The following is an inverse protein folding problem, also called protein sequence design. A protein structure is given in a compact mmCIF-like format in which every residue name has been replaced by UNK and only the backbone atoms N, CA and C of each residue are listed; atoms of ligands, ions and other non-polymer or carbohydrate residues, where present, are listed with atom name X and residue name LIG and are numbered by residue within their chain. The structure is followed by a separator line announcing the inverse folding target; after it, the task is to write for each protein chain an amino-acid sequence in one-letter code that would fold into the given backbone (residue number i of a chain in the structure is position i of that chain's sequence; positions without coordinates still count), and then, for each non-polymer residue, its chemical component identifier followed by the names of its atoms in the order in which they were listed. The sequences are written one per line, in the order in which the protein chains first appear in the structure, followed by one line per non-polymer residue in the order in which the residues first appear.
data_IF_809913136008
#
_entry.id   IF_809913136008
#
_cell.length_a   1.000
_cell.length_b   1.000
_cell.length_c   1.000
_cell.angle_alpha   90.00
_cell.angle_beta   90.00
_cell.angle_gamma   90.00
#
_symmetry.space_group_name_H-M   'P 1'
#
loop_
_entity.id
_entity.type
_entity.pdbx_description
1 polymer ?
#
# COMPACT_ATOMS: atom_id res chain seq x y z
N UNK A 1 15.49 35.70 -8.63
CA UNK A 1 15.17 35.21 -8.11
C UNK A 1 13.85 34.16 -7.87
N UNK A 2 14.12 33.37 -7.19
CA UNK A 2 12.77 32.76 -7.23
C UNK A 2 12.10 33.10 -5.91
N UNK A 3 10.72 33.90 -6.12
CA UNK A 3 9.93 33.68 -4.48
C UNK A 3 9.93 32.63 -3.72
N UNK A 4 10.34 33.36 -2.23
CA UNK A 4 10.46 32.22 -1.35
C UNK A 4 9.17 31.68 -1.13
N UNK A 5 8.01 32.14 -1.17
CA UNK A 5 6.79 31.41 -1.69
C UNK A 5 7.07 30.06 -2.61
N UNK A 6 7.59 30.10 -4.01
CA UNK A 6 7.90 28.86 -4.75
C UNK A 6 8.65 27.59 -4.56
N UNK A 7 10.07 28.07 -3.41
CA UNK A 7 10.42 26.94 -2.35
C UNK A 7 10.02 26.16 -1.48
N UNK A 8 8.54 27.04 -0.97
CA UNK A 8 7.93 26.44 0.34
C UNK A 8 6.96 25.69 -0.59
N UNK A 9 5.99 26.40 -1.48
CA UNK A 9 5.11 25.00 -2.08
C UNK A 9 5.91 24.11 -2.63
N UNK A 10 6.97 24.02 -3.26
CA UNK A 10 7.28 22.84 -3.66
C UNK A 10 7.80 21.96 -3.02
N UNK A 11 8.30 22.35 -2.02
CA UNK A 11 8.72 21.72 -0.99
C UNK A 11 7.68 20.38 -0.48
N UNK A 12 6.57 21.74 0.11
CA UNK A 12 5.37 20.64 0.37
C UNK A 12 4.67 19.83 -0.29
N UNK A 13 4.89 19.92 -1.62
CA UNK A 13 4.31 19.32 -2.89
C UNK A 13 4.93 17.88 -2.90
N UNK A 14 6.16 18.24 -2.75
CA UNK A 14 7.45 16.87 -2.61
C UNK A 14 7.25 15.76 -1.25
N UNK A 15 7.48 16.59 0.05
CA UNK A 15 6.37 16.06 0.93
C UNK A 15 5.50 15.52 0.90
N UNK A 16 3.92 15.99 0.55
CA UNK A 16 2.83 15.21 0.34
C UNK A 16 2.78 14.08 -0.32
N UNK A 17 3.84 14.01 -1.64
CA UNK A 17 3.84 13.06 -3.01
C UNK A 17 4.58 11.98 -2.15
N UNK A 18 5.82 11.97 -1.63
CA UNK A 18 6.44 11.12 -1.04
C UNK A 18 5.41 10.67 0.60
N UNK A 19 4.88 11.70 1.46
CA UNK A 19 4.42 11.09 2.42
C UNK A 19 2.79 9.72 2.15
N UNK A 20 2.35 10.12 0.52
CA UNK A 20 1.19 9.75 0.31
C UNK A 20 2.36 7.91 -0.48
N UNK A 21 3.29 8.04 -1.08
CA UNK A 21 3.71 6.70 -1.60
C UNK A 21 4.51 6.28 -0.68
N UNK A 22 4.74 6.97 0.69
CA UNK A 22 5.17 6.20 2.12
C UNK A 22 3.95 5.33 2.68
N UNK A 23 3.26 5.85 2.52
CA UNK A 23 1.85 6.01 3.60
C UNK A 23 1.35 3.98 2.83
N UNK A 24 1.03 4.87 1.52
CA UNK A 24 0.99 3.27 0.75
C UNK A 24 1.41 2.01 1.08
N UNK A 25 3.08 2.24 0.79
CA UNK A 25 3.47 0.87 1.14
C UNK A 25 3.72 0.95 2.18
N UNK A 26 3.47 1.04 3.69
CA UNK A 26 3.54 0.75 5.17
C UNK A 26 1.83 0.74 5.01
N UNK A 27 1.02 0.58 4.56
CA UNK A 27 -0.59 0.68 4.57
C UNK A 27 -0.33 -1.23 3.85
N UNK A 28 0.53 -1.48 3.34
CA UNK A 28 0.48 -3.08 3.17
C UNK A 28 1.00 -4.05 4.21
N UNK A 29 2.36 -3.09 4.87
CA UNK A 29 3.13 -3.65 5.75
C UNK A 29 2.01 -3.81 7.31
N UNK A 30 1.51 -2.78 7.61
CA UNK A 30 0.01 -2.71 8.10
C UNK A 30 -0.68 -3.78 8.20
N UNK A 31 -1.65 -4.06 6.78
CA UNK A 31 -2.10 -4.80 7.21
C UNK A 31 -2.07 -6.17 6.70
N UNK A 32 -0.42 -6.45 6.52
CA UNK A 32 0.21 -7.62 6.95
C UNK A 32 0.24 -7.96 7.94
N UNK A 33 0.93 -7.19 8.95
CA UNK A 33 1.26 -7.39 10.08
C UNK A 33 -0.01 -7.87 11.09
N UNK A 34 -0.93 -7.18 10.43
CA UNK A 34 -2.39 -6.97 11.75
C UNK A 34 -2.82 -8.25 11.30
N UNK A 35 -3.20 -8.97 9.90
CA UNK A 35 -3.10 -9.94 9.59
C UNK A 35 -2.23 -11.57 10.07
N UNK A 36 -1.25 -11.00 10.51
CA UNK A 36 -0.40 -12.15 11.14
C UNK A 36 -0.73 -12.11 12.64
N UNK A 37 -0.79 -11.31 13.20
CA UNK A 37 -1.26 -11.17 14.25
C UNK A 37 -2.78 -11.79 14.39
N UNK A 38 -3.47 -12.17 13.51
CA UNK A 38 -5.01 -12.28 13.63
C UNK A 38 -4.89 -13.64 13.59
N UNK A 39 -4.17 -14.28 11.99
CA UNK A 39 -3.67 -15.90 11.93
C UNK A 39 -3.30 -16.54 13.14
N UNK A 40 -1.96 -16.26 13.31
CA UNK A 40 -1.02 -17.03 14.58
C UNK A 40 -1.15 -16.66 15.57
N UNK A 41 -2.00 -15.35 16.52
CA UNK A 41 -2.55 -15.48 18.01
C UNK A 41 -3.62 -15.52 17.75
N UNK A 42 -4.45 -16.40 16.72
CA UNK A 42 -6.13 -16.20 16.96
C UNK A 42 -6.77 -17.03 18.30
N UNK A 43 -5.61 -17.39 19.28
CA UNK A 43 -6.50 -17.93 20.55
C UNK A 43 -6.83 -16.63 21.50
N UNK A 44 -5.85 -15.75 20.89
CA UNK A 44 -5.98 -14.32 21.81
C UNK A 44 -7.17 -13.40 21.60
N UNK A 45 -8.40 -13.88 22.49
CA UNK A 45 -8.99 -12.21 21.93
C UNK A 45 -8.17 -10.78 21.58
N UNK A 46 -7.97 -10.69 22.47
CA UNK A 46 -6.85 -8.89 22.74
C UNK A 46 -6.76 -8.56 21.21
N UNK A 47 -6.17 -9.51 20.05
CA UNK A 47 -5.37 -9.13 19.45
C UNK A 47 -6.49 -8.75 17.88
N UNK A 48 -7.62 -9.56 18.25
CA UNK A 48 -9.08 -9.59 17.16
C UNK A 48 -9.91 -8.23 17.43
N UNK A 49 -9.33 -7.74 18.62
CA UNK A 49 -10.15 -6.30 19.20
C UNK A 49 -9.59 -5.07 18.00
N UNK A 50 -11.11 -4.28 18.04
CA UNK A 50 -10.95 -3.30 16.68
C UNK A 50 -9.36 -2.25 17.58
N UNK A 51 -9.97 -2.37 18.57
CA UNK A 51 -8.21 -1.11 19.28
C UNK A 51 -7.21 -1.43 19.36
N UNK A 52 -6.66 -3.05 18.72
CA UNK A 52 -5.32 -3.17 18.11
C UNK A 52 -5.39 -2.78 17.02
N UNK A 53 -6.36 -2.78 15.78
CA UNK A 53 -6.64 -2.80 14.63
C UNK A 53 -6.20 -0.98 14.31
N UNK A 54 -6.66 -0.33 15.18
CA UNK A 54 -6.75 1.52 15.16
C UNK A 54 -5.92 1.71 15.56
N UNK A 55 -5.17 1.13 16.73
CA UNK A 55 -3.47 1.46 17.34
C UNK A 55 -2.55 1.37 15.98
N UNK A 56 -2.67 -0.22 15.40
CA UNK A 56 -1.39 -0.05 14.15
C UNK A 56 -1.86 0.73 13.03
N UNK A 57 -3.08 1.07 12.66
CA UNK A 57 -3.25 2.27 11.68
C UNK A 57 -2.66 3.50 12.08
N UNK A 58 -2.86 4.47 13.43
CA UNK A 58 -2.56 4.88 13.88
C UNK A 58 -0.97 5.43 14.25
N UNK A 59 -0.25 3.85 14.29
CA UNK A 59 1.40 3.81 14.44
C UNK A 59 1.72 3.78 13.40
N UNK A 60 1.32 3.14 11.77
CA UNK A 60 1.99 3.83 10.79
C UNK A 60 1.63 4.74 10.12
N UNK A 61 0.64 5.66 10.45
CA UNK A 61 0.31 6.70 10.19
C UNK A 61 2.32 7.56 10.75
N UNK A 62 1.85 7.72 12.15
CA UNK A 62 3.08 8.24 12.94
C UNK A 62 4.14 7.99 12.18
N UNK A 63 4.28 7.36 11.67
CA UNK A 63 5.73 6.15 11.65
C UNK A 63 6.24 6.87 9.83
N UNK A 64 4.93 6.89 8.66
CA UNK A 64 5.25 7.07 7.28
C UNK A 64 5.47 8.92 7.77
N UNK A 65 4.77 9.83 8.25
CA UNK A 65 5.00 11.13 9.00
C UNK A 65 6.44 11.53 9.43
N UNK A 66 7.08 10.20 9.96
CA UNK A 66 8.59 10.69 10.72
C UNK A 66 9.62 10.00 9.76
N UNK A 67 8.95 9.52 8.61
CA UNK A 67 9.85 8.91 7.47
C UNK A 67 9.96 10.07 6.35
N UNK A 68 9.28 11.08 6.31
CA UNK A 68 9.03 11.36 5.23
C UNK A 68 9.70 12.82 5.68
N UNK A 69 9.60 12.97 6.98
CA UNK A 69 9.88 14.36 7.50
C UNK A 69 11.23 15.28 7.21
N UNK A 70 12.13 14.59 7.05
CA UNK A 70 13.84 14.77 6.19
C UNK A 70 13.35 16.29 5.08
N UNK A 71 11.96 15.10 4.49
CA UNK A 71 11.68 16.75 2.92
C UNK A 71 11.35 17.61 3.50
N UNK A 72 11.28 17.43 4.44
CA UNK A 72 10.63 19.60 4.71
C UNK A 72 11.70 20.19 4.81
N UNK A 73 12.62 19.41 5.55
CA UNK A 73 14.07 20.35 6.54
C UNK A 73 14.91 20.49 5.06
N UNK A 74 15.40 19.49 4.53
CA UNK A 74 16.19 18.83 3.16
C UNK A 74 15.28 19.63 2.02
N UNK A 75 16.37 20.24 0.69
CA UNK A 75 15.37 20.22 -0.53
C UNK A 75 15.46 19.16 -1.03
N UNK A 76 13.89 18.60 -0.84
CA UNK A 76 13.17 17.64 -1.42
C UNK A 76 13.57 17.63 -3.29
N UNK A 77 13.27 16.12 -3.82
CA UNK A 77 13.61 15.77 -4.71
C UNK A 77 13.11 16.63 -6.27
N UNK A 78 11.83 18.09 -5.76
CA UNK A 78 11.16 18.68 -6.77
C UNK A 78 12.05 20.01 -6.96
N UNK A 79 12.95 20.43 -5.80
CA UNK A 79 13.09 21.83 -5.35
C UNK A 79 14.42 22.39 -5.39
N UNK A 80 15.76 21.51 -5.72
CA UNK A 80 16.88 22.05 -5.38
C UNK A 80 17.86 20.91 -6.41
N UNK A 81 18.52 21.87 -7.00
CA UNK A 81 19.28 21.31 -8.26
C UNK A 81 20.92 20.74 -7.44
N UNK A 82 21.45 21.36 -6.27
CA UNK A 82 22.69 21.16 -5.39
C UNK A 82 22.69 21.27 -4.55
N UNK A 83 21.76 20.67 -3.77
CA UNK A 83 21.96 19.91 -2.37
C UNK A 83 22.38 18.06 -2.52
N UNK A 84 23.39 17.75 -1.85
CA UNK A 84 23.99 15.96 -1.88
C UNK A 84 23.12 15.51 -2.58
N UNK A 85 22.69 15.09 -3.72
CA UNK A 85 21.83 14.10 -4.48
C UNK A 85 21.94 12.98 -3.97
N UNK A 86 23.20 12.13 -3.21
CA UNK A 86 23.23 10.96 -2.80
C UNK A 86 22.80 10.67 -1.50
N UNK A 87 22.50 11.14 -0.72
CA UNK A 87 21.99 10.64 0.94
C UNK A 87 20.38 10.27 0.32
N UNK A 88 19.59 11.44 0.36
CA UNK A 88 18.52 11.27 0.19
C UNK A 88 17.74 10.21 -0.53
N UNK A 89 18.29 10.31 -2.07
CA UNK A 89 17.87 9.39 -2.72
C UNK A 89 17.81 8.00 -2.45
N UNK A 90 19.14 7.47 -1.36
CA UNK A 90 19.19 5.97 -0.77
C UNK A 90 18.11 6.05 0.07
N UNK A 91 18.27 7.12 1.05
CA UNK A 91 17.54 7.11 2.71
C UNK A 91 15.98 6.63 1.53
N UNK A 92 15.97 7.32 0.53
CA UNK A 92 13.94 7.33 -0.11
C UNK A 92 14.28 5.49 -0.88
N UNK A 93 15.18 5.40 -1.87
CA UNK A 93 15.23 4.10 -1.78
C UNK A 93 14.61 2.78 -0.57
N UNK A 94 15.98 2.71 0.61
CA UNK A 94 15.65 1.92 1.71
C UNK A 94 14.45 2.21 2.06
N UNK A 95 14.20 3.75 2.93
CA UNK A 95 12.87 3.86 3.61
C UNK A 95 11.71 3.20 2.95
N UNK A 96 11.81 3.84 1.97
CA UNK A 96 10.11 3.86 0.88
C UNK A 96 9.93 2.57 0.35
N UNK A 97 11.68 1.96 0.02
CA UNK A 97 11.13 0.59 -0.98
C UNK A 97 11.25 -1.02 -0.54
N UNK A 98 12.69 -0.65 0.66
CA UNK A 98 12.95 -1.94 0.63
C UNK A 98 12.82 -2.43 2.48
N UNK A 99 12.43 -1.65 2.98
CA UNK A 99 12.33 -1.71 4.51
C UNK A 99 11.01 -2.11 4.88
N UNK A 100 9.48 -1.60 4.01
CA UNK A 100 8.69 -2.04 3.97
C UNK A 100 8.03 -3.37 2.96
N UNK A 101 9.06 -3.94 2.08
CA UNK A 101 9.08 -4.78 1.34
C UNK A 101 9.87 -6.05 2.22
N UNK A 102 10.90 -5.58 3.69
CA UNK A 102 11.41 -6.76 4.01
C UNK A 102 10.28 -6.99 5.44
N UNK A 103 9.05 -5.94 5.50
CA UNK A 103 8.09 -5.67 6.88
C UNK A 103 6.95 -6.90 6.02
N UNK A 104 6.68 -6.70 4.76
CA UNK A 104 5.42 -7.38 4.27
C UNK A 104 6.09 -8.67 3.56
N UNK A 105 7.14 -8.97 2.99
CA UNK A 105 7.99 -10.58 3.06
C UNK A 105 8.07 -11.27 4.54
N UNK A 106 8.36 -10.53 5.49
CA UNK A 106 8.50 -11.48 6.62
C UNK A 106 6.92 -11.63 7.41
N UNK A 107 6.59 -10.90 7.33
CA UNK A 107 4.87 -10.99 7.89
C UNK A 107 4.26 -12.05 6.97
N UNK A 108 4.12 -12.02 5.75
CA UNK A 108 3.69 -12.94 4.73
C UNK A 108 4.48 -14.15 4.91
N UNK A 109 5.43 -14.41 4.91
CA UNK A 109 6.11 -15.87 5.27
C UNK A 109 6.01 -16.03 6.41
N UNK A 110 5.63 -15.46 7.55
CA UNK A 110 5.18 -16.21 8.71
C UNK A 110 4.22 -16.51 8.32
N UNK A 111 2.78 -15.92 8.02
CA UNK A 111 1.65 -16.84 7.73
C UNK A 111 2.12 -17.85 7.01
N UNK A 112 2.64 -17.71 5.98
CA UNK A 112 2.57 -18.87 5.22
C UNK A 112 3.15 -19.94 5.90
N UNK A 113 4.37 -20.19 6.52
CA UNK A 113 4.75 -20.88 6.97
C UNK A 113 3.82 -21.71 8.08
N UNK A 114 3.28 -20.71 9.08
CA UNK A 114 1.95 -20.93 9.79
C UNK A 114 0.69 -22.44 9.20
N UNK A 115 0.43 -21.16 8.63
CA UNK A 115 -0.46 -21.69 7.37
C UNK A 115 -0.15 -23.39 6.49
N UNK A 116 1.15 -23.49 6.47
CA UNK A 116 1.51 -24.85 6.01
C UNK A 116 1.95 -26.14 7.13
N UNK A 117 2.21 -25.59 7.85
CA UNK A 117 2.51 -26.38 9.32
C UNK A 117 0.59 -26.87 9.96
N UNK A 118 0.02 -25.91 10.01
CA UNK A 118 -1.81 -26.16 10.38
C UNK A 118 -2.51 -27.32 9.06
N UNK A 119 -1.94 -26.51 8.09
CA UNK A 119 -2.78 -27.86 6.89
C UNK A 119 -2.15 -29.20 6.74
N UNK A 120 -0.76 -29.64 7.68
CA UNK A 120 -0.17 -30.69 7.61
C UNK A 120 -0.73 -31.55 8.71
N UNK A 121 -1.12 -30.50 10.15
CA UNK A 121 -1.81 -31.49 11.04
C UNK A 121 -3.26 -31.72 10.52
N UNK A 122 -3.88 -30.61 9.64
CA UNK A 122 -5.03 -31.20 9.71
C UNK A 122 -5.62 -32.28 8.41
N UNK A 123 -4.52 -32.56 7.76
CA UNK A 123 -4.68 -33.38 6.97
C UNK A 123 -4.40 -34.72 8.03
N UNK A 124 -4.07 -34.40 9.16
CA UNK A 124 -3.40 -35.68 9.62
C UNK A 124 -4.46 -35.85 10.81
N UNK A 125 -5.98 -35.20 10.87
CA UNK A 125 -6.42 -35.20 12.04
C UNK A 125 -8.38 -35.49 11.20
N UNK A 126 -8.59 -35.22 9.92
CA UNK A 126 -9.90 -35.54 9.53
C UNK A 126 -10.53 -34.15 9.24
N UNK A 127 -10.08 -33.60 8.23
CA UNK A 127 -11.87 -33.06 7.88
C UNK A 127 -12.58 -31.94 8.06
N UNK A 128 -12.43 -31.22 9.38
CA UNK A 128 -13.74 -30.57 10.02
C UNK A 128 -13.49 -29.20 9.90
N UNK A 129 -12.66 -28.71 9.06
CA UNK A 129 -11.48 -27.29 9.38
C UNK A 129 -11.32 -26.10 7.87
N UNK A 130 -11.75 -27.01 6.97
CA UNK A 130 -11.28 -26.55 5.45
C UNK A 130 -11.77 -25.31 5.03
N UNK A 131 -13.06 -24.43 5.43
CA UNK A 131 -13.56 -23.24 4.80
C UNK A 131 -12.83 -22.18 5.11
N UNK A 132 -12.37 -22.01 6.44
CA UNK A 132 -11.63 -20.61 7.13
C UNK A 132 -10.59 -20.71 6.75
N UNK A 133 -9.72 -21.63 5.76
CA UNK A 133 -8.25 -22.37 5.14
C UNK A 133 -8.04 -21.52 4.34
N UNK A 134 -9.33 -21.67 3.42
CA UNK A 134 -9.16 -21.50 1.76
C UNK A 134 -9.52 -20.01 1.85
N UNK A 135 -10.10 -19.63 2.73
CA UNK A 135 -10.42 -17.94 2.41
C UNK A 135 -9.36 -17.37 3.03
N UNK A 136 -8.67 -17.82 3.74
CA UNK A 136 -7.25 -16.84 4.06
C UNK A 136 -5.89 -17.01 3.67
N UNK A 137 -5.85 -18.47 2.21
CA UNK A 137 -5.06 -18.71 1.82
C UNK A 137 -4.95 -17.56 0.36
N UNK A 138 -6.89 -17.60 0.17
CA UNK A 138 -6.74 -16.60 -1.22
C UNK A 138 -6.42 -14.78 -0.78
N UNK A 139 -7.02 -14.46 0.44
CA UNK A 139 -5.94 -13.21 0.75
C UNK A 139 -4.82 -13.35 1.06
N UNK A 140 -4.16 -14.15 1.36
CA UNK A 140 -2.40 -14.05 1.01
C UNK A 140 -1.83 -13.95 -0.21
N UNK A 141 -2.57 -14.59 -1.28
CA UNK A 141 -2.60 -14.76 -2.78
C UNK A 141 -2.75 -12.72 -2.97
N UNK A 142 -3.80 -12.25 -2.97
CA UNK A 142 -4.10 -11.20 -3.00
C UNK A 142 -3.34 -10.13 -2.67
N UNK A 143 -2.83 -10.24 -1.47
CA UNK A 143 -1.88 -9.74 -0.43
C UNK A 143 -0.87 -9.27 -1.33
N UNK A 144 -0.15 -10.88 -1.77
CA UNK A 144 1.20 -10.89 -2.60
C UNK A 144 1.35 -10.11 -3.93
N UNK A 145 0.57 -10.53 -4.35
CA UNK A 145 -0.33 -9.64 -5.72
C UNK A 145 -0.13 -8.31 -5.63
N UNK A 146 -1.15 -7.55 -5.03
CA UNK A 146 -1.36 -6.26 -4.88
C UNK A 146 -0.19 -5.68 -4.34
N UNK A 147 0.37 -6.23 -3.39
CA UNK A 147 2.04 -6.00 -2.94
C UNK A 147 3.15 -5.89 -3.96
N UNK A 148 2.94 -6.78 -5.13
CA UNK A 148 4.29 -7.14 -6.28
C UNK A 148 3.79 -6.41 -7.26
N UNK A 149 2.68 -5.79 -7.93
CA UNK A 149 1.87 -4.84 -8.65
C UNK A 149 2.19 -3.64 -7.93
N UNK A 150 2.37 -3.36 -6.80
CA UNK A 150 2.99 -1.96 -6.47
C UNK A 150 4.10 -1.70 -6.57
N UNK A 151 4.81 -2.65 -6.01
CA UNK A 151 6.59 -2.45 -6.16
C UNK A 151 6.76 -2.61 -7.23
N UNK A 152 5.92 -3.13 -8.25
CA UNK A 152 6.92 -3.47 -9.47
C UNK A 152 6.70 -2.15 -10.06
N UNK A 153 5.66 -1.38 -9.54
CA UNK A 153 5.83 0.32 -10.79
C UNK A 153 5.69 1.29 -10.16
N UNK A 154 6.50 1.37 -9.04
CA UNK A 154 7.13 2.14 -7.86
C UNK A 154 8.57 2.23 -7.73
N UNK A 155 9.00 0.99 -8.17
CA UNK A 155 10.62 0.19 -8.11
C UNK A 155 11.55 1.26 -9.55
N UNK A 156 10.92 0.97 -10.52
CA UNK A 156 11.30 1.89 -11.56
C UNK A 156 11.71 3.41 -11.40
N UNK A 157 10.71 3.76 -11.05
CA UNK A 157 10.58 5.76 -10.51
C UNK A 157 11.85 5.77 -9.94
N UNK A 158 12.15 5.19 -8.59
CA UNK A 158 12.85 5.27 -7.21
C UNK A 158 14.60 4.94 -8.09
N UNK A 159 14.12 4.03 -8.68
CA UNK A 159 15.43 3.39 -9.15
C UNK A 159 16.20 4.48 -10.40
N UNK A 160 15.19 4.90 -11.25
CA UNK A 160 15.64 5.76 -12.20
C UNK A 160 15.65 7.63 -11.61
N UNK A 161 15.39 8.09 -10.26
CA UNK A 161 15.67 8.68 -9.63
C UNK A 161 17.23 8.84 -9.21
N UNK A 162 17.32 7.58 -8.15
CA UNK A 162 18.57 7.65 -7.57
C UNK A 162 19.68 7.03 -8.34
N UNK A 163 19.63 6.60 -9.18
CA UNK A 163 20.97 5.98 -9.94
C UNK A 163 20.80 6.07 -11.45
N UNK A 164 19.84 7.34 -11.97
CA UNK A 164 19.43 7.89 -13.16
C UNK A 164 20.24 8.65 -13.98
N UNK A 165 21.32 8.92 -14.68
CA UNK A 165 21.56 10.20 -15.16
C UNK A 165 21.08 11.51 -15.98
N UNK A 166 20.63 12.26 -15.80
CA UNK A 166 19.58 13.08 -16.41
C UNK A 166 19.87 13.55 -17.58
N UNK A 167 20.98 13.03 -18.47
CA UNK A 167 21.23 13.80 -19.86
C UNK A 167 20.96 12.32 -20.45
N UNK A 168 20.69 10.83 -19.93
CA UNK A 168 20.69 9.78 -20.93
C UNK A 168 19.15 8.92 -21.09
N UNK A 169 18.50 9.61 -20.58
CA UNK A 169 17.29 9.03 -20.40
C UNK A 169 15.73 10.33 -21.50
N UNK A 170 15.60 9.04 -22.17
CA UNK A 170 14.44 10.17 -23.43
C UNK A 170 13.28 10.85 -22.45
N UNK A 171 12.89 11.52 -22.57
CA UNK A 171 11.24 12.62 -21.85
C UNK A 171 10.34 11.94 -21.64
N UNK A 172 10.26 10.74 -23.24
CA UNK A 172 9.11 9.68 -23.48
C UNK A 172 8.92 9.13 -22.79
N UNK A 173 10.17 8.37 -21.98
CA UNK A 173 10.56 6.99 -20.74
C UNK A 173 10.55 7.62 -19.56
N UNK A 174 10.91 9.12 -19.11
CA UNK A 174 10.78 9.59 -18.03
C UNK A 174 9.32 10.11 -17.41
N UNK A 175 8.07 10.49 -18.59
CA UNK A 175 7.05 10.37 -18.75
C UNK A 175 6.35 9.60 -18.25
N UNK A 176 6.51 7.92 -19.09
CA UNK A 176 6.18 6.72 -19.06
C UNK A 176 5.81 6.03 -17.72
N UNK A 177 7.87 6.72 -17.12
CA UNK A 177 7.93 6.37 -15.34
C UNK A 177 6.87 6.79 -14.45
N UNK A 178 6.55 8.00 -14.75
CA UNK A 178 6.18 8.73 -14.04
C UNK A 178 4.26 8.12 -13.50
N UNK A 179 4.16 7.73 -14.49
CA UNK A 179 2.17 7.07 -15.03
C UNK A 179 2.33 5.98 -14.09
N UNK A 180 3.66 4.82 -14.20
CA UNK A 180 3.46 3.61 -13.33
C UNK A 180 3.12 3.80 -12.22
N UNK A 181 3.29 4.40 -11.20
CA UNK A 181 2.50 4.88 -9.46
C UNK A 181 1.30 4.92 -9.44
N UNK A 182 0.73 6.15 -10.50
CA UNK A 182 -0.43 6.27 -10.37
C UNK A 182 -1.55 5.08 -11.15
N UNK A 183 -1.13 3.75 -11.90
CA UNK A 183 -1.35 3.06 -12.63
C UNK A 183 -1.41 2.04 -11.76
N UNK A 184 -0.37 1.76 -10.95
CA UNK A 184 -0.59 0.56 -9.84
C UNK A 184 -1.67 0.82 -8.86
N UNK A 185 -1.81 2.35 -8.46
CA UNK A 185 -3.09 2.35 -7.11
C UNK A 185 -4.44 2.37 -7.79
N UNK A 186 -4.47 2.49 -8.97
CA UNK A 186 -6.07 1.72 -9.80
C UNK A 186 -6.03 0.42 -9.52
N UNK A 187 -4.98 -0.12 -10.09
CA UNK A 187 -4.68 -1.55 -9.98
C UNK A 187 -5.03 -2.09 -8.65
N UNK A 188 -4.54 -1.97 -7.36
CA UNK A 188 -4.73 -2.26 -6.20
C UNK A 188 -6.40 -1.71 -5.95
N UNK A 189 -6.76 -0.42 -6.23
CA UNK A 189 -8.09 -0.28 -5.81
C UNK A 189 -9.16 -1.26 -6.91
N UNK A 190 -9.20 -2.01 -7.97
CA UNK A 190 -9.46 -2.27 -8.79
C UNK A 190 -9.83 -4.18 -8.06
N UNK A 191 -8.38 -4.13 -7.66
CA UNK A 191 -8.24 -5.48 -7.05
C UNK A 191 -8.85 -6.02 -5.81
N UNK A 192 -9.13 -4.52 -4.84
CA UNK A 192 -9.57 -4.61 -3.56
C UNK A 192 -11.19 -4.55 -3.57
N UNK A 193 -12.17 -3.97 -4.96
CA UNK A 193 -13.19 -3.72 -5.23
C UNK A 193 -13.42 -5.36 -5.85
N UNK A 194 -12.61 -5.99 -6.18
CA UNK A 194 -13.13 -7.68 -6.88
C UNK A 194 -13.05 -8.41 -6.21
N UNK A 195 -11.49 -8.90 -5.22
CA UNK A 195 -11.56 -9.80 -4.47
C UNK A 195 -12.88 -9.37 -3.02
N UNK A 196 -12.75 -8.54 -2.52
CA UNK A 196 -13.93 -8.25 -1.31
C UNK A 196 -15.16 -8.55 -1.81
N UNK A 197 -15.97 -9.68 -1.44
CA UNK A 197 -17.35 -10.35 -1.74
C UNK A 197 -17.99 -8.97 -0.79
N UNK A 198 -17.98 -8.86 0.16
CA UNK A 198 -19.46 -8.05 0.85
C UNK A 198 -19.42 -6.59 0.33
N UNK A 199 -17.76 -5.72 -0.21
CA UNK A 199 -17.96 -4.94 -0.93
C UNK A 199 -18.88 -5.03 -2.40
N UNK A 200 -19.03 -6.19 -3.11
CA UNK A 200 -19.27 -6.52 -4.63
C UNK A 200 -20.47 -6.47 -4.04
N UNK A 201 -21.18 -7.09 -3.24
CA UNK A 201 -23.09 -7.09 -2.74
C UNK A 201 -23.34 -5.82 -2.35
N UNK A 202 -22.52 -5.16 -1.83
CA UNK A 202 -22.72 -3.87 -1.50
C UNK A 202 -22.81 -2.90 -2.80
N UNK A 203 -21.90 -2.87 -3.51
CA UNK A 203 -22.27 -2.28 -4.56
C UNK A 203 -23.31 -2.56 -5.89
N UNK A 204 -23.43 -3.76 -5.68
CA UNK A 204 -24.57 -4.54 -6.25
C UNK A 204 -26.25 -3.84 -6.12
N UNK A 205 -26.52 -4.19 -4.55
CA UNK A 205 -27.47 -3.46 -4.18
C UNK A 205 -27.70 -2.08 -4.28
N UNK A 206 -26.51 -1.07 -4.40
CA UNK A 206 -26.56 0.65 -4.64
C UNK A 206 -26.91 0.12 -5.99
N UNK A 207 -26.13 -0.39 -6.62
CA UNK A 207 -26.41 -0.60 -8.42
C UNK A 207 -27.89 -0.34 -8.86
N UNK A 208 -28.55 -1.88 -7.86
CA UNK A 208 -29.84 -2.15 -8.42
C UNK A 208 -31.01 -0.94 -7.71
N UNK A 209 -30.51 -0.42 -6.42
CA UNK A 209 -31.33 0.25 -5.95
C UNK A 209 -32.01 1.80 -6.66
N UNK A 210 -30.33 2.08 -7.46
CA UNK A 210 -30.18 3.99 -7.89
C UNK A 210 -31.26 4.07 -8.61
N UNK A 211 -31.49 2.87 -9.60
CA UNK A 211 -32.54 2.70 -10.82
C UNK A 211 -34.11 3.04 -10.61
N UNK A 212 -34.37 2.35 -9.03
CA UNK A 212 -35.60 1.82 -8.30
C UNK A 212 -36.17 3.56 -7.91
N UNK A 213 -35.63 4.49 -7.10
CA UNK A 213 -35.56 5.57 -6.88
C UNK A 213 -35.64 7.35 -8.10
N UNK A 214 -35.14 6.49 -8.83
CA UNK A 214 -35.13 7.46 -10.04
C UNK A 214 -36.48 7.52 -10.83
N UNK A 215 -37.12 6.04 -10.70
CA UNK A 215 -38.53 5.85 -11.23
C UNK A 215 -39.71 6.49 -10.74
N UNK A 216 -39.67 6.62 -9.22
CA UNK A 216 -40.23 6.49 -8.35
C UNK A 216 -40.62 8.90 -8.00
N UNK A 217 -39.40 8.96 -8.44
CA UNK A 217 -39.17 10.32 -8.68
C UNK A 217 -40.17 11.16 -9.79
N UNK A 218 -40.30 10.36 -10.99
CA UNK A 218 -40.97 10.79 -12.01
C UNK A 218 -42.70 10.50 -12.39
N UNK A 219 -43.25 9.55 -11.42
CA UNK A 219 -44.66 9.09 -11.43
C UNK A 219 -45.00 10.50 -10.34
N UNK A 220 -44.38 10.83 -9.93
CA UNK A 220 -45.21 12.17 -8.38
C UNK A 220 -45.15 13.31 -9.05
N UNK A 221 -44.87 13.31 -10.14
CA UNK A 221 -45.13 14.33 -11.21
C UNK A 221 -46.40 14.45 -12.21
#
# INVERSE_FOLDING_TARGET
MLNTSSSVSCRLEGFLVAMAACQMMYSHGVAAFSRMLTIIYASKHIFRSNICLWSCIGFGWLFSIVIVLPYLFLDGFTCSTSTTRTFLSYYTLFSVLLLPAMIVGFCNGRVFLFVRKSTRQVHAQGSSGKVSHERDVRLLEIMIVTFTIFFAGWTPVLLTQTFGNSNSLPTVIGACLQVLPSSTVFFDVACLIYTNQPVRRFLKQLIVRHPRNALVSNTLR
#
